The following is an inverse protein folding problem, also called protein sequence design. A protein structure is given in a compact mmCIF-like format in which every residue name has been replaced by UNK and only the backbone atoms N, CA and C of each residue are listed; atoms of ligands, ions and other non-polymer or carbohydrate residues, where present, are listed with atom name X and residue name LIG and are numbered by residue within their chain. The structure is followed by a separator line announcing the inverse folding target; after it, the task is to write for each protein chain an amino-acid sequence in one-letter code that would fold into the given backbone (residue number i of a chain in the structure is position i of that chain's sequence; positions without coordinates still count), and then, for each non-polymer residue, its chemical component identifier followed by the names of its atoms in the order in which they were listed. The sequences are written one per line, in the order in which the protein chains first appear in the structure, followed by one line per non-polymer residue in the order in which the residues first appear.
data_IF_429879369540
#
_entry.id   IF_429879369540
#
_cell.length_a   1.000
_cell.length_b   1.000
_cell.length_c   1.000
_cell.angle_alpha   90.00
_cell.angle_beta   90.00
_cell.angle_gamma   90.00
#
_symmetry.space_group_name_H-M   'P 1'
#
loop_
_entity.id
_entity.type
_entity.pdbx_description
1 polymer ?
#
# COMPACT_ATOMS: atom_id res chain seq x y z
N UNK A 1 69.94 21.97 -28.56
CA UNK A 1 69.51 21.99 -27.41
C UNK A 1 68.05 21.76 -27.55
N UNK A 2 67.81 20.32 -27.19
CA UNK A 2 66.20 20.11 -27.20
C UNK A 2 66.30 19.86 -25.90
N UNK A 3 65.02 20.15 -24.82
CA UNK A 3 64.36 20.15 -23.78
C UNK A 3 63.13 19.10 -24.08
N UNK A 4 62.71 17.74 -24.35
CA UNK A 4 61.74 17.02 -23.86
C UNK A 4 61.20 17.28 -22.22
N UNK A 5 60.17 18.32 -22.11
CA UNK A 5 59.11 18.67 -21.01
C UNK A 5 58.45 17.02 -20.83
N UNK A 6 58.84 16.33 -19.84
CA UNK A 6 58.18 15.09 -19.42
C UNK A 6 57.02 15.60 -18.46
N UNK A 7 55.71 15.22 -18.98
CA UNK A 7 54.51 15.37 -18.77
C UNK A 7 54.33 14.01 -17.50
N UNK A 8 54.28 14.28 -16.02
CA UNK A 8 53.85 13.67 -15.37
C UNK A 8 52.56 12.97 -15.64
N UNK A 9 51.58 11.94 -16.12
CA UNK A 9 50.21 11.90 -15.68
C UNK A 9 50.23 11.29 -14.45
N UNK A 10 49.28 12.14 -13.46
CA UNK A 10 48.78 11.85 -12.35
C UNK A 10 47.55 10.61 -12.59
N UNK A 11 47.91 9.92 -11.81
CA UNK A 11 46.76 8.66 -11.69
C UNK A 11 45.45 9.28 -10.95
N UNK A 12 44.73 9.47 -11.17
CA UNK A 12 42.94 9.85 -10.82
C UNK A 12 42.55 8.45 -10.81
N UNK A 13 42.69 8.10 -9.18
CA UNK A 13 41.39 6.62 -8.90
C UNK A 13 40.26 7.06 -8.57
N UNK A 14 39.13 6.50 -9.88
CA UNK A 14 37.96 6.34 -9.37
C UNK A 14 37.83 6.19 -8.07
N UNK A 15 37.42 7.23 -7.04
CA UNK A 15 36.14 6.67 -6.08
C UNK A 15 35.02 6.49 -6.85
N UNK A 16 35.45 5.25 -6.75
CA UNK A 16 34.00 4.63 -6.60
C UNK A 16 33.20 4.54 -5.18
N UNK A 17 32.56 5.80 -5.22
CA UNK A 17 31.44 5.98 -4.03
C UNK A 17 29.99 4.85 -4.03
N UNK A 18 30.59 3.86 -3.58
CA UNK A 18 29.47 2.29 -3.30
C UNK A 18 28.33 3.48 -2.92
N UNK A 19 27.43 3.60 -3.73
CA UNK A 19 26.09 4.17 -2.91
C UNK A 19 25.18 2.94 -2.12
N UNK A 20 25.78 2.79 -0.79
CA UNK A 20 24.88 2.43 -0.03
C UNK A 20 23.78 2.36 -0.09
N UNK A 21 22.75 2.09 -0.77
CA UNK A 21 21.12 2.17 -0.85
C UNK A 21 20.97 1.54 0.42
N UNK A 22 20.78 2.58 1.24
CA UNK A 22 20.43 1.83 2.88
C UNK A 22 18.86 1.41 2.47
N UNK A 23 18.63 0.41 3.28
CA UNK A 23 16.92 -0.04 3.58
C UNK A 23 16.24 0.88 3.89
N UNK A 24 14.84 1.45 3.35
CA UNK A 24 13.91 2.60 3.95
C UNK A 24 13.23 1.63 5.01
N UNK A 25 13.89 1.81 6.27
CA UNK A 25 12.99 1.48 7.36
C UNK A 25 11.87 2.65 7.62
N UNK A 26 10.15 2.04 7.10
CA UNK A 26 8.86 2.42 7.22
C UNK A 26 8.38 2.69 9.18
N UNK A 27 8.16 3.96 9.22
CA UNK A 27 7.45 3.42 10.82
C UNK A 27 6.51 2.13 10.49
N UNK A 28 6.37 1.64 11.87
CA UNK A 28 5.12 0.50 12.26
C UNK A 28 3.89 1.25 12.47
N UNK A 29 3.05 1.08 10.98
CA UNK A 29 1.82 1.76 11.21
C UNK A 29 1.16 0.18 11.71
N UNK A 30 -0.15 1.07 12.57
CA UNK A 30 -1.34 0.14 12.44
C UNK A 30 -1.77 -0.68 11.39
N UNK A 31 -2.07 -1.89 11.65
CA UNK A 31 -2.37 -2.50 10.00
C UNK A 31 -4.14 -2.54 10.26
N UNK A 32 -5.03 -2.19 8.92
CA UNK A 32 -6.24 -1.92 8.76
C UNK A 32 -6.98 -0.64 9.32
N UNK A 33 -8.10 -0.19 8.99
CA UNK A 33 -8.91 1.05 9.19
C UNK A 33 -8.65 2.03 11.21
N UNK A 34 -8.16 2.90 10.90
CA UNK A 34 -8.33 3.99 11.60
C UNK A 34 -9.41 3.76 12.73
N UNK A 35 -10.29 4.11 11.61
CA UNK A 35 -11.71 3.96 12.35
C UNK A 35 -12.54 3.15 13.09
N UNK A 36 -11.82 1.57 13.59
CA UNK A 36 -11.97 0.58 13.76
C UNK A 36 -11.11 0.66 14.88
N UNK A 37 -10.00 1.27 15.77
CA UNK A 37 -9.00 1.12 16.64
C UNK A 37 -10.07 0.35 17.52
N UNK A 38 -9.17 -0.02 18.46
CA UNK A 38 -9.99 -0.51 20.08
C UNK A 38 -10.91 -1.44 20.03
N UNK A 39 -11.23 -2.08 19.09
CA UNK A 39 -12.32 -3.51 18.85
C UNK A 39 -11.50 -4.23 19.32
N UNK A 40 -12.38 -5.71 20.46
CA UNK A 40 -11.68 -6.42 21.00
C UNK A 40 -11.69 -7.61 20.06
N UNK A 41 -12.47 -7.72 19.05
CA UNK A 41 -12.65 -8.92 18.22
C UNK A 41 -12.09 -8.47 16.77
N UNK A 42 -11.75 -7.51 16.32
CA UNK A 42 -10.75 -6.77 15.46
C UNK A 42 -9.10 -7.82 15.11
N UNK A 43 -8.60 -8.26 15.93
CA UNK A 43 -7.46 -9.27 15.57
C UNK A 43 -7.74 -10.63 14.93
N UNK A 44 -8.84 -11.17 14.92
CA UNK A 44 -9.69 -12.87 14.46
C UNK A 44 -9.83 -11.86 13.35
N UNK A 45 -10.79 -11.09 13.33
CA UNK A 45 -11.19 -10.57 11.83
C UNK A 45 -10.16 -10.59 10.87
N UNK A 46 -8.97 -9.74 11.21
CA UNK A 46 -7.94 -9.37 10.68
C UNK A 46 -7.06 -10.91 10.03
N UNK A 47 -7.05 -11.52 10.86
CA UNK A 47 -6.44 -13.19 10.33
C UNK A 47 -7.38 -13.63 9.48
N UNK A 48 -8.62 -13.59 9.77
CA UNK A 48 -9.53 -14.53 9.27
C UNK A 48 -9.46 -13.57 7.55
N UNK A 49 -9.41 -12.11 7.57
CA UNK A 49 -9.44 -11.76 6.46
C UNK A 49 -7.61 -11.59 5.40
N UNK A 50 -6.95 -11.81 6.11
CA UNK A 50 -5.35 -12.11 5.84
C UNK A 50 -5.46 -13.41 5.51
N UNK A 51 -5.77 -14.35 6.24
CA UNK A 51 -5.88 -16.11 5.69
C UNK A 51 -6.75 -16.23 4.16
N UNK A 52 -7.76 -15.83 3.89
CA UNK A 52 -8.29 -15.53 2.84
C UNK A 52 -8.10 -14.78 1.35
N UNK A 53 -7.12 -13.69 1.97
CA UNK A 53 -6.17 -13.43 0.56
C UNK A 53 -5.08 -14.14 0.23
N UNK A 54 -4.64 -14.97 1.03
CA UNK A 54 -3.51 -15.82 1.47
C UNK A 54 -4.11 -16.91 0.24
N UNK A 55 -5.53 -17.22 0.40
CA UNK A 55 -6.41 -18.72 -0.05
C UNK A 55 -6.13 -17.96 -1.88
N UNK A 56 -6.97 -17.09 -1.58
CA UNK A 56 -7.27 -15.93 -3.17
C UNK A 56 -5.76 -15.98 -3.58
N UNK A 57 -4.82 -15.66 -3.12
CA UNK A 57 -3.73 -15.21 -4.10
C UNK A 57 -3.13 -16.39 -4.63
N UNK A 58 -3.16 -17.38 -3.83
CA UNK A 58 -3.07 -18.83 -3.98
C UNK A 58 -3.17 -19.35 -5.39
N UNK A 59 -4.92 -18.97 -5.51
CA UNK A 59 -5.93 -19.39 -6.50
C UNK A 59 -5.94 -18.48 -8.06
N UNK A 60 -4.75 -17.42 -7.76
CA UNK A 60 -4.46 -16.77 -8.71
C UNK A 60 -5.49 -15.43 -8.50
N UNK A 61 -6.38 -15.36 -7.82
CA UNK A 61 -7.52 -14.50 -7.92
C UNK A 61 -7.43 -13.33 -6.97
N UNK A 62 -6.34 -13.61 -6.64
CA UNK A 62 -5.87 -12.23 -5.36
C UNK A 62 -6.07 -11.07 -6.06
N UNK A 63 -7.15 -10.22 -5.29
CA UNK A 63 -8.07 -8.97 -5.13
C UNK A 63 -6.95 -7.85 -3.61
N UNK A 64 -7.40 -7.06 -4.18
CA UNK A 64 -7.31 -5.94 -2.69
C UNK A 64 -8.10 -5.77 -1.95
N UNK A 65 -7.95 -5.68 -0.76
CA UNK A 65 -9.29 -6.15 0.23
C UNK A 65 -8.73 -4.76 0.75
N UNK A 66 -10.44 -3.98 1.35
CA UNK A 66 -10.76 -3.08 1.86
C UNK A 66 -10.47 -3.23 3.74
N UNK A 67 -10.83 -3.83 3.70
CA UNK A 67 -10.95 -4.05 5.27
C UNK A 67 -9.09 -4.78 5.92
N UNK A 68 -8.35 -5.24 5.24
CA UNK A 68 -6.78 -4.93 5.93
C UNK A 68 -6.30 -3.74 5.16
N UNK A 69 -6.91 -2.54 4.27
CA UNK A 69 -6.22 -1.37 3.98
C UNK A 69 -6.60 -0.59 5.20
N UNK A 70 -5.46 1.08 5.22
CA UNK A 70 -5.73 1.39 6.19
C UNK A 70 -6.76 2.47 5.69
N UNK A 71 -7.47 3.47 6.20
CA UNK A 71 -8.50 4.35 6.00
C UNK A 71 -7.60 5.34 4.59
N UNK A 72 -6.55 6.02 4.93
CA UNK A 72 -5.73 6.85 3.60
C UNK A 72 -5.87 5.54 2.21
N UNK A 73 -5.37 4.69 2.49
CA UNK A 73 -4.55 3.78 1.72
C UNK A 73 -6.80 3.08 0.42
N UNK A 74 -7.75 3.28 1.36
CA UNK A 74 -9.16 2.66 0.71
C UNK A 74 -9.48 3.99 -0.58
N UNK A 75 -8.97 5.10 0.62
CA UNK A 75 -9.95 6.79 -0.13
C UNK A 75 -8.72 6.54 -1.42
N UNK A 76 -7.62 6.63 -1.70
CA UNK A 76 -7.01 6.84 -2.48
C UNK A 76 -7.50 5.25 -3.83
N UNK A 77 -7.42 4.22 -3.16
CA UNK A 77 -8.36 3.36 -4.32
C UNK A 77 -9.03 3.32 -4.72
N UNK A 78 -10.12 3.83 -4.08
CA UNK A 78 -11.27 4.16 -4.56
C UNK A 78 -11.43 5.70 -5.54
N UNK A 79 -10.30 6.49 -5.56
CA UNK A 79 -10.67 7.43 -6.31
C UNK A 79 -9.83 7.62 -7.40
N UNK A 80 -8.53 6.11 -7.20
CA UNK A 80 -8.64 5.67 -8.62
C UNK A 80 -9.54 4.58 -9.34
N UNK A 81 -10.60 4.02 -8.95
CA UNK A 81 -11.49 3.40 -9.17
C UNK A 81 -11.18 2.45 -9.32
N UNK A 82 -10.41 1.62 -8.51
CA UNK A 82 -9.37 -0.02 -8.78
C UNK A 82 -10.43 -0.36 -7.22
N UNK A 83 -11.70 0.08 -6.61
CA UNK A 83 -12.59 -0.79 -5.91
C UNK A 83 -13.75 -1.24 -6.99
N UNK A 84 -14.22 -2.53 -5.99
CA UNK A 84 -15.48 -3.26 -6.78
C UNK A 84 -17.04 -2.10 -6.67
N UNK A 85 -16.61 -0.90 -7.74
CA UNK A 85 -17.49 0.06 -8.17
C UNK A 85 -18.73 -0.40 -9.09
N UNK A 86 -18.96 -2.06 -9.29
CA UNK A 86 -20.00 -2.36 -10.32
C UNK A 86 -21.20 -1.47 -9.75
N UNK A 87 -22.13 -1.45 -11.35
CA UNK A 87 -23.56 -1.22 -11.42
C UNK A 87 -24.47 -1.61 -10.16
N UNK A 88 -24.27 -2.83 -9.94
CA UNK A 88 -25.38 -3.42 -8.56
C UNK A 88 -24.51 -3.21 -7.81
N UNK A 89 -23.14 -2.96 -7.09
CA UNK A 89 -22.73 -2.66 -5.64
C UNK A 89 -23.37 -1.19 -5.71
N UNK A 90 -23.56 -0.34 -6.93
CA UNK A 90 -23.72 0.89 -6.46
C UNK A 90 -25.28 1.56 -6.13
N UNK A 91 -25.79 0.17 -7.03
CA UNK A 91 -27.46 0.51 -6.80
C UNK A 91 -28.03 -0.08 -5.23
N UNK A 92 -27.08 -1.17 -5.06
CA UNK A 92 -27.34 -1.87 -3.38
C UNK A 92 -26.56 -0.99 -2.36
N UNK A 93 -25.98 -0.44 -2.43
CA UNK A 93 -25.28 0.82 -1.15
C UNK A 93 -26.90 1.69 -1.45
N UNK A 94 -27.00 2.31 -2.48
CA UNK A 94 -28.12 3.56 -2.44
C UNK A 94 -29.20 2.62 -1.65
N UNK A 95 -29.51 1.49 -1.86
CA UNK A 95 -30.53 0.65 -1.24
C UNK A 95 -30.27 1.10 0.33
N UNK A 96 -29.52 0.59 0.52
CA UNK A 96 -28.88 0.52 1.70
C UNK A 96 -29.12 1.91 2.46
N UNK A 97 -28.70 3.58 1.88
CA UNK A 97 -28.74 4.44 2.60
C UNK A 97 -29.99 5.00 2.37
N UNK A 98 -31.13 4.31 1.66
CA UNK A 98 -32.38 4.82 1.98
C UNK A 98 -32.98 4.32 3.18
N UNK A 99 -32.67 2.83 3.40
CA UNK A 99 -33.44 2.39 4.55
C UNK A 99 -32.68 2.91 5.70
N UNK A 100 -31.49 3.09 5.92
CA UNK A 100 -31.09 3.86 6.71
C UNK A 100 -31.41 5.49 7.63
N UNK A 101 -31.70 5.92 6.29
CA UNK A 101 -32.25 7.24 6.69
C UNK A 101 -33.70 7.25 6.49
N UNK A 102 -34.62 6.41 6.62
CA UNK A 102 -35.95 6.11 6.92
C UNK A 102 -35.73 5.95 8.50
N UNK A 103 -35.36 4.74 9.00
CA UNK A 103 -34.90 4.08 10.31
C UNK A 103 -34.52 5.31 11.29
N UNK A 104 -34.40 6.35 10.93
CA UNK A 104 -33.28 7.97 11.74
C UNK A 104 -34.96 8.95 11.60
N UNK A 105 -35.69 8.34 11.23
CA UNK A 105 -36.89 9.31 11.14
C UNK A 105 -37.95 8.75 11.91
#
# INVERSE_FOLDING_TARGET
MSAFRSLARVPRTPIFAAQRMGFQTSALRFSGKETKLHEEGRPQEVEEHKQDSLKKSKEGKGHWKDELASDSESIVKADRGEVEASEETISNLQKETEKLAQQKK
#
